data_IF_264168689391
#
_entry.id   IF_264168689391
#
_cell.length_a   1.000
_cell.length_b   1.000
_cell.length_c   1.000
_cell.angle_alpha   90.00
_cell.angle_beta   90.00
_cell.angle_gamma   90.00
#
_symmetry.space_group_name_H-M   'P 1'
#
loop_
_entity.id
_entity.type
_entity.pdbx_description
1 polymer ?
#
# COMPACT_ATOMS: atom_id res chain seq x y z
N UNK A 1 32.09 2.70 -19.61
CA UNK A 1 31.00 2.89 -18.59
C UNK A 1 30.26 4.14 -18.90
N UNK A 2 30.68 5.76 -18.33
CA UNK A 2 30.15 6.88 -18.41
C UNK A 2 29.73 7.19 -20.12
N UNK A 3 30.84 6.94 -21.05
CA UNK A 3 30.54 7.32 -22.44
C UNK A 3 28.79 6.03 -23.09
N UNK A 4 28.96 4.83 -22.44
CA UNK A 4 27.76 3.91 -22.84
C UNK A 4 26.43 4.76 -22.02
N UNK A 5 26.85 4.79 -20.79
CA UNK A 5 25.45 5.44 -20.09
C UNK A 5 24.99 6.54 -20.92
N UNK A 6 25.85 7.79 -21.25
CA UNK A 6 25.67 8.98 -21.91
C UNK A 6 25.07 8.83 -23.05
N UNK A 7 25.42 7.49 -24.04
CA UNK A 7 25.19 7.36 -25.35
C UNK A 7 23.11 6.70 -25.11
N UNK A 8 22.95 5.75 -24.21
CA UNK A 8 21.86 5.17 -23.73
C UNK A 8 21.22 6.11 -23.69
N UNK A 9 21.47 7.18 -22.58
CA UNK A 9 20.49 7.91 -21.88
C UNK A 9 19.50 9.04 -22.94
N UNK A 10 20.42 9.44 -24.23
CA UNK A 10 20.47 10.10 -24.93
C UNK A 10 19.43 9.27 -26.12
N UNK A 11 19.70 8.15 -26.54
CA UNK A 11 18.62 7.54 -27.36
C UNK A 11 17.46 7.22 -26.57
N UNK A 12 17.35 7.48 -25.67
CA UNK A 12 15.89 7.11 -24.09
C UNK A 12 15.70 8.75 -24.19
N UNK A 13 15.78 9.88 -25.45
CA UNK A 13 15.49 11.04 -25.02
C UNK A 13 15.52 11.83 -23.74
N UNK A 14 16.51 11.37 -22.96
CA UNK A 14 16.69 11.37 -21.37
C UNK A 14 17.77 13.10 -21.37
N UNK A 15 17.52 14.05 -20.99
CA UNK A 15 17.98 14.89 -20.99
C UNK A 15 19.24 15.09 -19.78
N UNK A 16 20.55 15.09 -19.55
CA UNK A 16 21.72 15.64 -18.30
C UNK A 16 21.13 16.89 -17.89
N UNK A 17 20.16 17.08 -16.27
CA UNK A 17 20.28 18.14 -15.77
C UNK A 17 21.56 18.74 -15.34
N UNK A 18 21.97 17.68 -14.82
CA UNK A 18 22.64 18.01 -13.37
C UNK A 18 24.10 17.12 -13.56
N UNK A 19 25.37 17.19 -13.34
CA UNK A 19 26.05 16.29 -12.96
C UNK A 19 27.40 17.21 -11.82
N UNK A 20 27.45 16.63 -10.92
CA UNK A 20 28.35 16.67 -9.75
C UNK A 20 29.21 14.99 -9.07
N UNK A 21 30.30 15.64 -8.28
CA UNK A 21 31.21 14.59 -7.92
C UNK A 21 31.38 15.19 -6.30
N UNK A 22 31.34 14.51 -5.42
CA UNK A 22 31.46 14.96 -4.11
C UNK A 22 33.41 14.90 -4.23
N UNK A 23 33.90 15.59 -3.42
CA UNK A 23 35.46 15.78 -3.91
C UNK A 23 36.02 15.02 -2.61
N UNK A 24 34.96 14.74 -1.27
CA UNK A 24 35.32 13.56 0.01
C UNK A 24 35.24 12.27 -0.56
N UNK A 25 34.20 11.81 -0.59
CA UNK A 25 33.87 10.42 -0.86
C UNK A 25 34.06 10.18 -2.48
N UNK A 26 34.37 11.14 -3.47
CA UNK A 26 34.26 10.74 -4.65
C UNK A 26 33.17 10.20 -5.20
N UNK A 27 31.59 10.29 -4.74
CA UNK A 27 30.55 9.99 -5.36
C UNK A 27 30.44 10.78 -6.16
N UNK A 28 29.75 10.37 -7.29
CA UNK A 28 29.28 11.18 -8.45
C UNK A 28 27.58 11.13 -8.71
N UNK A 29 27.05 11.74 -8.64
CA UNK A 29 25.72 12.12 -8.87
C UNK A 29 25.49 12.43 -10.63
N UNK A 30 24.69 12.11 -11.49
CA UNK A 30 24.14 12.23 -12.58
C UNK A 30 22.91 12.61 -12.43
N UNK A 31 21.95 13.67 -12.72
CA UNK A 31 20.35 13.75 -12.76
C UNK A 31 20.33 14.07 -14.42
N UNK A 32 19.20 12.94 -14.84
CA UNK A 32 18.58 12.78 -16.46
C UNK A 32 16.90 13.36 -15.81
N UNK A 33 16.25 14.54 -16.74
CA UNK A 33 14.93 14.66 -17.00
C UNK A 33 14.37 13.69 -18.21
N UNK A 34 13.38 13.06 -18.16
CA UNK A 34 12.79 12.11 -19.11
C UNK A 34 11.79 13.43 -19.95
N UNK A 35 11.41 13.41 -21.21
CA UNK A 35 11.10 13.87 -22.52
C UNK A 35 9.48 14.32 -21.71
N UNK A 36 8.98 15.61 -21.99
CA UNK A 36 7.77 16.27 -21.63
C UNK A 36 6.80 15.82 -22.80
N UNK A 37 6.96 15.16 -23.56
CA UNK A 37 5.91 14.48 -24.66
C UNK A 37 6.61 13.61 -25.66
N UNK A 38 6.01 12.61 -26.23
CA UNK A 38 6.38 11.88 -27.05
C UNK A 38 6.80 12.27 -28.80
N UNK A 39 7.31 13.32 -28.71
CA UNK A 39 7.93 14.01 -30.44
C UNK A 39 8.88 13.19 -30.00
N UNK A 40 10.00 13.36 -28.99
CA UNK A 40 11.48 13.07 -28.89
C UNK A 40 10.97 11.51 -29.27
N UNK A 41 10.01 10.51 -28.96
CA UNK A 41 10.35 9.46 -29.13
C UNK A 41 9.83 8.74 -30.56
N UNK A 42 8.84 9.61 -31.15
CA UNK A 42 8.42 9.45 -32.75
C UNK A 42 9.57 10.23 -33.64
N UNK A 43 10.58 11.07 -33.15
CA UNK A 43 11.64 11.70 -34.16
C UNK A 43 12.64 10.69 -34.21
N UNK A 44 12.87 9.45 -33.18
CA UNK A 44 14.23 8.83 -33.09
C UNK A 44 14.86 7.95 -34.46
N UNK A 45 16.06 7.91 -34.56
CA UNK A 45 16.38 7.43 -35.73
C UNK A 45 16.85 5.86 -35.53
N UNK A 46 17.14 5.08 -34.37
CA UNK A 46 17.18 4.03 -33.94
C UNK A 46 16.39 3.89 -32.45
N UNK A 47 15.00 2.28 -32.51
CA UNK A 47 14.50 1.82 -31.75
C UNK A 47 15.45 1.24 -30.77
N UNK A 48 16.53 1.61 -30.21
CA UNK A 48 17.32 0.76 -29.32
C UNK A 48 17.48 1.93 -28.05
N UNK A 49 16.47 1.19 -26.93
CA UNK A 49 15.76 0.73 -26.53
C UNK A 49 13.80 0.71 -27.28
N UNK A 50 13.41 -0.14 -27.88
CA UNK A 50 12.21 0.20 -28.52
C UNK A 50 11.49 0.48 -27.31
N UNK A 51 10.08 0.97 -27.97
CA UNK A 51 9.24 1.45 -27.07
C UNK A 51 8.37 0.39 -27.09
N UNK A 52 7.57 -0.09 -25.93
CA UNK A 52 6.80 -1.02 -24.94
C UNK A 52 5.40 -1.12 -26.19
N UNK A 53 4.89 -2.39 -26.02
CA UNK A 53 4.00 -2.61 -27.04
C UNK A 53 2.66 -1.77 -26.04
N UNK A 54 1.56 -1.48 -26.95
CA UNK A 54 0.42 -0.83 -26.80
C UNK A 54 -0.93 -1.64 -25.41
N UNK A 55 -0.35 -3.10 -26.06
CA UNK A 55 -0.97 -4.10 -24.75
C UNK A 55 -0.07 -4.02 -23.24
N UNK A 56 0.81 -3.35 -23.66
CA UNK A 56 1.70 -3.58 -22.02
C UNK A 56 0.81 -2.34 -21.07
N UNK A 57 0.33 -3.00 -19.69
CA UNK A 57 -0.28 -2.37 -18.60
C UNK A 57 1.22 -1.76 -18.32
N UNK A 58 0.74 -0.41 -18.31
CA UNK A 58 2.29 0.53 -17.37
C UNK A 58 1.70 0.47 -16.01
N UNK A 59 0.57 0.31 -16.04
CA UNK A 59 0.38 0.58 -14.25
C UNK A 59 0.58 -1.04 -13.61
N UNK A 60 0.69 -2.08 -14.25
CA UNK A 60 1.28 -3.79 -14.09
C UNK A 60 1.80 -3.89 -13.34
N UNK A 61 2.62 -4.23 -11.74
CA UNK A 61 3.60 -4.26 -11.56
C UNK A 61 3.95 -5.38 -10.59
N UNK A 62 2.90 -6.47 -10.22
CA UNK A 62 3.39 -7.47 -9.50
C UNK A 62 3.22 -8.73 -10.61
N UNK A 63 4.49 -9.60 -10.29
CA UNK A 63 4.56 -10.68 -10.94
C UNK A 63 5.10 -10.53 -12.35
N UNK A 64 5.08 -9.34 -13.22
CA UNK A 64 4.92 -8.75 -14.46
C UNK A 64 6.69 -8.74 -14.84
N UNK A 65 6.99 -9.22 -15.50
CA UNK A 65 8.14 -9.51 -16.25
C UNK A 65 8.94 -7.85 -16.88
N UNK A 66 10.03 -7.82 -16.13
CA UNK A 66 10.79 -6.57 -17.09
C UNK A 66 11.02 -6.51 -18.41
N UNK A 67 10.42 -5.70 -18.76
CA UNK A 67 10.66 -5.52 -20.79
C UNK A 67 11.33 -4.75 -20.57
N UNK A 68 12.58 -4.69 -21.50
CA UNK A 68 13.96 -3.62 -21.89
C UNK A 68 12.98 -2.91 -22.92
N UNK A 69 12.47 -2.40 -22.68
CA UNK A 69 11.35 -1.20 -23.39
C UNK A 69 10.87 0.17 -23.12
N UNK A 70 10.95 1.36 -23.71
CA UNK A 70 10.36 2.58 -22.74
C UNK A 70 8.71 2.70 -23.43
N UNK A 71 8.21 3.49 -22.34
CA UNK A 71 6.73 3.26 -22.24
C UNK A 71 6.54 5.13 -22.69
N UNK A 72 5.53 4.93 -23.84
CA UNK A 72 4.97 6.07 -24.24
C UNK A 72 4.43 7.17 -23.18
N UNK A 73 4.59 8.28 -23.20
CA UNK A 73 4.36 9.39 -22.06
C UNK A 73 2.66 9.44 -22.02
N UNK A 74 1.68 9.15 -21.48
CA UNK A 74 0.49 9.16 -21.69
C UNK A 74 -0.25 10.54 -22.68
N UNK A 75 -0.94 10.17 -22.88
CA UNK A 75 -1.97 11.23 -24.45
C UNK A 75 -3.06 11.25 -23.83
N UNK A 76 -4.28 12.19 -23.51
CA UNK A 76 -5.73 12.14 -23.35
C UNK A 76 -5.72 12.93 -21.67
N UNK A 77 -7.07 13.52 -22.00
CA UNK A 77 -6.83 14.32 -20.69
C UNK A 77 -7.72 13.55 -19.48
N UNK A 78 -8.35 11.78 -19.68
CA UNK A 78 -8.92 11.25 -19.10
C UNK A 78 -7.89 10.11 -18.49
N UNK A 79 -6.40 9.86 -19.36
CA UNK A 79 -5.60 8.70 -18.88
C UNK A 79 -4.65 9.38 -17.80
N UNK A 80 -4.51 8.38 -17.09
CA UNK A 80 -3.73 8.55 -15.93
C UNK A 80 -2.21 9.52 -16.12
N UNK A 81 -1.99 10.07 -15.52
CA UNK A 81 -0.53 10.59 -15.79
C UNK A 81 -0.77 11.84 -16.54
N UNK A 82 -1.21 11.86 -17.31
CA UNK A 82 -1.41 13.07 -18.20
C UNK A 82 -1.29 14.83 -17.70
N UNK A 83 -1.88 14.37 -16.66
CA UNK A 83 -2.01 15.79 -15.55
C UNK A 83 -1.43 15.21 -14.44
N UNK A 84 -0.94 16.40 -13.99
CA UNK A 84 -0.67 16.00 -12.34
C UNK A 84 -1.59 16.16 -11.82
N UNK A 85 -1.28 15.80 -10.36
CA UNK A 85 -2.33 15.76 -9.08
C UNK A 85 -2.93 16.98 -9.01
N UNK A 86 -3.49 17.06 -7.72
CA UNK A 86 -3.69 18.35 -6.86
C UNK A 86 -2.38 18.62 -5.90
N UNK A 87 -1.90 19.45 -5.63
CA UNK A 87 -1.15 19.33 -4.85
C UNK A 87 -1.50 18.84 -3.41
N UNK A 88 -0.70 18.39 -2.13
CA UNK A 88 -0.44 18.00 -1.10
C UNK A 88 -1.10 19.56 -0.18
N UNK A 89 -2.01 19.87 0.42
CA UNK A 89 -3.10 17.92 1.04
C UNK A 89 -4.34 17.69 0.25
N UNK A 90 -4.67 18.70 -0.37
CA UNK A 90 -5.67 18.23 -1.31
C UNK A 90 -5.82 17.45 -2.56
N UNK A 91 -4.89 16.64 -2.80
CA UNK A 91 -5.06 15.01 -3.97
C UNK A 91 -5.65 14.15 -2.67
N UNK A 92 -5.23 14.07 -0.78
CA UNK A 92 -5.53 13.36 -0.37
C UNK A 92 -7.61 12.88 -0.44
N UNK A 93 -8.31 14.27 -0.68
CA UNK A 93 -9.51 13.71 -0.81
C UNK A 93 -10.24 14.26 -2.21
N UNK A 94 -9.43 14.72 -3.17
CA UNK A 94 -9.73 14.70 -4.29
C UNK A 94 -9.94 13.56 -4.84
N UNK A 95 -11.07 13.42 -5.86
CA UNK A 95 -10.97 11.64 -6.76
C UNK A 95 -9.95 12.22 -8.05
N UNK A 96 -9.32 11.42 -8.06
CA UNK A 96 -8.82 11.09 -9.38
C UNK A 96 -9.13 11.40 -10.44
N UNK A 97 -9.10 12.06 -11.43
CA UNK A 97 -9.85 12.58 -12.98
C UNK A 97 -9.79 11.04 -13.97
N UNK A 98 -8.95 10.57 -13.68
CA UNK A 98 -8.72 9.40 -14.71
C UNK A 98 -9.97 8.03 -14.32
N UNK A 99 -10.42 8.08 -12.68
CA UNK A 99 -11.10 7.31 -12.43
C UNK A 99 -12.63 7.57 -13.61
N UNK A 100 -12.44 6.55 -14.42
CA UNK A 100 -14.26 6.01 -15.17
C UNK A 100 -15.48 5.83 -14.38
N UNK A 101 -16.10 7.25 -14.09
CA UNK A 101 -17.22 6.35 -13.11
C UNK A 101 -18.17 5.75 -13.80
N UNK A 102 -17.70 5.43 -15.52
CA UNK A 102 -18.60 3.88 -16.20
C UNK A 102 -18.17 3.11 -15.49
N UNK A 103 -17.10 2.79 -15.33
CA UNK A 103 -16.82 1.71 -14.18
C UNK A 103 -17.30 1.22 -12.94
N UNK A 104 -17.58 0.03 -12.47
CA UNK A 104 -17.82 -0.63 -11.18
C UNK A 104 -16.68 -0.38 -10.45
N UNK A 105 -16.90 -0.38 -9.10
CA UNK A 105 -15.68 0.15 -8.07
C UNK A 105 -15.39 -1.45 -7.44
N UNK A 106 -14.69 -1.22 -6.32
CA UNK A 106 -14.38 -2.43 -5.74
C UNK A 106 -15.34 -2.72 -4.83
N UNK A 107 -16.45 -2.22 -4.33
CA UNK A 107 -17.76 -2.55 -3.93
C UNK A 107 -18.92 -2.37 -4.30
N UNK A 108 -19.25 -1.91 -5.70
CA UNK A 108 -20.08 -2.38 -6.53
C UNK A 108 -21.14 -0.80 -6.75
N UNK A 109 -20.53 0.12 -6.43
CA UNK A 109 -20.64 1.68 -7.10
C UNK A 109 -19.61 1.77 -8.19
N UNK A 110 -20.43 2.64 -8.88
CA UNK A 110 -19.45 3.66 -9.88
C UNK A 110 -18.03 3.95 -9.14
N UNK A 111 -17.40 4.12 -9.98
CA UNK A 111 -15.65 3.63 -9.12
C UNK A 111 -15.47 5.31 -8.88
N UNK A 112 -15.77 6.23 -9.49
CA UNK A 112 -15.83 7.53 -8.77
C UNK A 112 -16.39 7.78 -7.41
N UNK A 113 -17.80 7.36 -7.57
CA UNK A 113 -18.87 7.68 -6.15
C UNK A 113 -18.18 6.53 -4.74
N UNK A 114 -17.77 5.29 -5.49
CA UNK A 114 -17.27 4.33 -4.82
C UNK A 114 -16.06 4.66 -3.67
N UNK A 115 -15.12 5.60 -4.58
CA UNK A 115 -13.71 6.07 -4.05
C UNK A 115 -14.36 7.42 -2.74
N UNK A 116 -15.37 8.05 -2.95
CA UNK A 116 -15.73 8.92 -2.46
C UNK A 116 -16.73 9.10 -1.16
N UNK A 117 -17.32 7.43 -0.70
CA UNK A 117 -17.85 6.96 -0.27
C UNK A 117 -17.03 5.91 0.69
N UNK A 118 -15.87 5.35 0.12
CA UNK A 118 -14.87 4.68 1.00
C UNK A 118 -14.19 5.71 2.33
N UNK A 119 -13.19 6.91 1.25
CA UNK A 119 -13.21 7.83 1.90
C UNK A 119 -13.89 8.16 3.41
N UNK A 120 -15.60 9.03 2.62
CA UNK A 120 -16.51 9.08 3.97
C UNK A 120 -16.55 8.57 4.64
N UNK A 121 -16.79 7.34 4.75
CA UNK A 121 -16.78 5.71 5.57
C UNK A 121 -15.58 5.94 6.56
N UNK A 122 -14.29 5.92 5.97
CA UNK A 122 -13.37 5.62 7.21
C UNK A 122 -13.07 6.89 8.29
N UNK A 123 -13.59 8.14 7.24
CA UNK A 123 -13.26 9.19 7.86
C UNK A 123 -14.38 9.30 9.18
N UNK A 124 -15.60 8.58 9.05
CA UNK A 124 -16.39 8.45 10.26
C UNK A 124 -15.79 7.34 11.28
N UNK A 125 -15.01 6.31 10.78
CA UNK A 125 -14.98 5.31 11.60
C UNK A 125 -13.82 5.73 12.48
N UNK A 126 -12.51 6.01 11.92
CA UNK A 126 -11.78 6.75 12.64
C UNK A 126 -12.01 7.78 13.59
N UNK A 127 -12.85 8.53 13.44
CA UNK A 127 -12.94 9.90 13.59
C UNK A 127 -13.69 9.58 15.18
N UNK A 128 -15.11 8.36 14.72
CA UNK A 128 -16.39 7.81 15.99
C UNK A 128 -15.53 6.79 16.58
N UNK A 129 -14.84 5.85 15.95
CA UNK A 129 -15.00 4.71 16.95
C UNK A 129 -12.86 4.40 17.17
N UNK A 130 -11.87 4.81 16.15
CA UNK A 130 -10.93 4.44 16.61
C UNK A 130 -10.41 5.61 17.20
N UNK A 131 -10.45 6.71 17.19
CA UNK A 131 -9.90 7.71 17.54
C UNK A 131 -9.75 7.70 19.05
N UNK A 132 -11.45 8.05 19.47
CA UNK A 132 -12.26 8.27 20.18
C UNK A 132 -12.72 6.94 21.32
N UNK A 133 -13.31 5.75 20.65
CA UNK A 133 -13.67 4.88 21.25
C UNK A 133 -12.80 3.79 21.76
N UNK A 134 -12.09 3.21 21.23
CA UNK A 134 -11.06 2.15 21.28
C UNK A 134 -10.34 2.61 22.73
N UNK A 135 -10.01 3.35 23.12
CA UNK A 135 -9.02 3.39 24.19
C UNK A 135 -7.37 3.11 23.45
N UNK A 136 -7.30 3.54 22.10
CA UNK A 136 -6.02 3.52 22.07
C UNK A 136 -4.88 5.28 22.24
N UNK A 137 -4.57 4.72 22.93
CA UNK A 137 -3.44 6.22 22.85
C UNK A 137 -2.57 6.21 21.48
N UNK A 138 -2.98 7.09 20.56
CA UNK A 138 -2.33 7.73 18.89
C UNK A 138 -1.23 8.50 19.49
N UNK A 139 -0.82 8.90 21.04
CA UNK A 139 0.25 9.59 20.75
C UNK A 139 1.57 8.82 20.49
N UNK A 140 1.56 7.55 21.37
CA UNK A 140 2.23 6.59 20.96
C UNK A 140 2.36 5.35 20.02
N UNK A 141 1.49 5.63 18.91
CA UNK A 141 1.51 5.47 17.39
C UNK A 141 2.29 6.43 16.53
N UNK A 142 3.26 5.54 15.85
CA UNK A 142 3.72 6.10 14.83
C UNK A 142 3.65 4.99 13.50
N UNK A 143 4.02 3.98 13.51
CA UNK A 143 4.14 3.30 12.26
C UNK A 143 2.09 2.45 11.99
N UNK A 144 2.03 2.46 11.44
CA UNK A 144 0.50 2.11 11.26
C UNK A 144 1.08 0.89 9.35
N UNK A 145 0.17 0.26 9.82
CA UNK A 145 -0.23 -0.68 8.38
C UNK A 145 -1.23 -0.84 8.39
N UNK A 146 -1.81 -0.24 7.32
CA UNK A 146 -2.95 -1.46 6.77
C UNK A 146 -2.99 -2.40 5.63
N UNK A 147 -3.53 -3.42 6.19
CA UNK A 147 -2.94 -4.37 4.79
C UNK A 147 -3.89 -4.91 4.02
N UNK A 148 -5.21 -3.79 3.81
CA UNK A 148 -6.12 -3.93 2.71
C UNK A 148 -6.63 -3.14 3.01
N UNK A 149 -5.79 -2.15 1.70
CA UNK A 149 -6.32 -0.18 1.66
C UNK A 149 -6.73 0.02 0.53
N UNK A 150 -7.76 -0.76 -0.35
CA UNK A 150 -8.30 0.18 -0.80
C UNK A 150 -7.88 0.69 -1.93
N UNK A 151 -8.76 1.91 -2.11
CA UNK A 151 -8.64 2.94 -1.96
C UNK A 151 -7.47 4.01 -1.14
N UNK A 152 -7.15 3.53 -0.36
CA UNK A 152 -6.47 4.23 0.49
C UNK A 152 -7.46 5.14 1.54
N UNK A 153 -8.42 5.08 1.41
CA UNK A 153 -9.49 5.78 2.51
C UNK A 153 -9.35 5.49 4.02
N UNK A 154 -8.77 4.95 4.43
CA UNK A 154 -8.30 4.44 6.12
C UNK A 154 -6.89 5.26 6.37
N UNK A 155 -6.12 5.34 5.34
CA UNK A 155 -4.89 6.30 6.11
C UNK A 155 -4.78 8.24 5.69
N UNK A 156 -6.08 7.96 4.59
CA UNK A 156 -6.59 9.22 4.45
C UNK A 156 -6.73 10.07 5.71
N UNK A 157 -7.95 9.13 6.37
CA UNK A 157 -8.68 9.55 7.58
C UNK A 157 -7.63 9.93 8.69
N UNK A 158 -6.55 8.84 8.22
CA UNK A 158 -5.23 8.97 9.73
C UNK A 158 -4.89 10.53 9.49
N UNK A 159 -4.67 11.18 8.42
CA UNK A 159 -3.54 12.14 8.46
C UNK A 159 -3.80 13.50 9.11
N UNK A 160 -4.62 13.50 9.96
CA UNK A 160 -4.47 14.50 11.44
C UNK A 160 -3.54 14.00 12.88
N UNK A 161 -3.54 12.89 12.43
CA UNK A 161 -2.97 11.83 13.24
C UNK A 161 -1.19 11.88 13.09
N UNK A 162 -0.19 12.06 13.80
CA UNK A 162 0.93 12.08 13.88
C UNK A 162 1.62 10.32 13.07
N UNK A 163 1.19 9.78 12.23
CA UNK A 163 1.40 8.63 11.78
C UNK A 163 1.83 8.58 10.42
N UNK A 164 2.68 7.44 10.08
CA UNK A 164 2.64 7.36 8.56
C UNK A 164 1.84 5.93 8.61
N UNK A 165 1.35 5.85 7.11
CA UNK A 165 0.57 4.35 7.19
C UNK A 165 1.31 3.82 5.94
N UNK A 166 1.26 2.36 5.77
CA UNK A 166 1.88 1.90 4.74
C UNK A 166 0.54 0.99 4.22
N UNK A 167 0.53 1.57 2.98
CA UNK A 167 -0.89 1.10 2.35
C UNK A 167 -0.68 -0.28 1.80
N UNK A 168 -1.16 -1.40 2.15
CA UNK A 168 -1.13 -2.62 1.38
C UNK A 168 -2.30 -3.18 0.62
N UNK A 169 -2.30 -3.10 -0.75
CA UNK A 169 -2.60 -3.64 -2.07
C UNK A 169 -2.89 -5.29 -2.08
N UNK A 170 -3.42 -6.08 -1.78
CA UNK A 170 -2.95 -7.68 -1.95
C UNK A 170 -3.65 -7.70 -2.97
N UNK A 171 -2.67 -8.92 -3.76
CA UNK A 171 -2.72 -9.06 -5.29
C UNK A 171 -3.75 -9.83 -5.56
N UNK A 172 -4.86 -10.39 -5.40
CA UNK A 172 -6.09 -10.99 -5.22
C UNK A 172 -7.23 -9.84 -5.48
N UNK A 173 -7.04 -8.75 -5.45
CA UNK A 173 -7.43 -7.33 -5.11
C UNK A 173 -7.83 -6.93 -6.58
N UNK A 174 -8.63 -5.47 -7.04
CA UNK A 174 -8.50 -5.12 -7.68
C UNK A 174 -7.46 -3.81 -7.35
N UNK A 175 -6.18 -3.05 -8.93
CA UNK A 175 -5.75 -2.48 -8.80
C UNK A 175 -5.72 -1.53 -8.34
N UNK A 176 -5.45 -0.80 -7.04
CA UNK A 176 -5.92 0.35 -6.73
C UNK A 176 -5.08 1.04 -5.79
N UNK A 177 -3.41 0.55 -6.02
CA UNK A 177 -2.75 1.44 -5.56
C UNK A 177 -2.25 2.57 -6.52
N UNK A 178 -2.42 2.74 -7.74
CA UNK A 178 -2.34 3.91 -8.61
C UNK A 178 -2.77 5.11 -7.93
N UNK A 179 -4.07 4.65 -7.47
CA UNK A 179 -5.88 5.56 -6.46
C UNK A 179 -4.40 5.52 -5.30
N UNK A 180 -3.92 5.07 -4.55
CA UNK A 180 -3.07 5.41 -3.15
C UNK A 180 -1.85 6.31 -3.66
N UNK A 181 -1.11 6.08 -4.43
CA UNK A 181 -0.25 6.92 -5.44
C UNK A 181 -0.98 8.62 -6.05
N UNK A 182 -1.79 8.39 -6.49
CA UNK A 182 -2.10 9.82 -6.93
C UNK A 182 -3.07 10.64 -5.51
N UNK A 183 -3.29 9.84 -4.91
CA UNK A 183 -3.26 11.19 -3.60
C UNK A 183 -2.67 10.93 -2.54
N UNK A 184 -0.96 10.74 -2.99
CA UNK A 184 -0.12 11.15 -2.21
C UNK A 184 0.37 10.27 -0.68
N UNK A 185 -0.53 8.98 -1.31
CA UNK A 185 0.04 8.17 0.02
C UNK A 185 1.38 7.04 -0.69
N UNK A 186 1.75 6.07 0.25
CA UNK A 186 2.74 5.04 0.03
C UNK A 186 2.31 3.73 -0.02
N UNK A 187 2.51 2.95 -0.47
CA UNK A 187 1.67 1.65 -0.45
C UNK A 187 2.75 0.73 -1.24
N UNK A 188 2.38 -0.57 -1.23
CA UNK A 188 3.10 -2.02 -2.15
C UNK A 188 1.92 -3.12 -2.41
N UNK A 189 2.24 -3.62 -3.34
CA UNK A 189 1.36 -4.87 -3.63
C UNK A 189 2.02 -5.66 -2.63
N UNK A 190 1.18 -6.81 -2.36
CA UNK A 190 1.61 -7.89 -1.70
C UNK A 190 0.75 -9.33 -1.34
N UNK A 191 1.34 -10.21 -1.12
CA UNK A 191 0.54 -12.00 -1.50
C UNK A 191 0.70 -11.86 -0.26
N UNK A 192 -0.39 -12.44 0.73
CA UNK A 192 0.00 -12.34 2.28
C UNK A 192 -0.25 -13.40 2.63
N UNK A 193 -0.37 -14.72 1.50
CA UNK A 193 0.21 -16.34 1.56
C UNK A 193 1.65 -16.11 1.69
N UNK A 194 2.58 -15.29 1.56
CA UNK A 194 3.79 -15.49 1.47
C UNK A 194 4.14 -14.46 2.59
N UNK A 195 5.56 -14.63 3.21
CA UNK A 195 5.91 -13.63 4.13
C UNK A 195 6.21 -12.35 3.70
N UNK A 196 5.65 -11.52 4.38
CA UNK A 196 6.04 -10.17 4.41
C UNK A 196 7.15 -9.30 4.26
N UNK A 197 8.15 -9.02 3.41
CA UNK A 197 9.62 -7.95 3.34
C UNK A 197 9.63 -7.33 4.57
N UNK A 198 10.03 -7.30 5.69
CA UNK A 198 10.21 -6.14 6.55
C UNK A 198 11.48 -5.46 6.51
N UNK A 199 12.08 -4.61 6.34
CA UNK A 199 13.45 -3.71 6.71
C UNK A 199 12.94 -3.62 7.64
N UNK A 200 13.85 -2.70 8.44
CA UNK A 200 13.43 -3.21 9.87
C UNK A 200 12.75 -2.33 10.74
N UNK A 201 12.07 -1.73 10.61
CA UNK A 201 10.60 -0.83 10.87
C UNK A 201 9.81 -1.90 10.76
N UNK A 202 9.64 -2.79 12.16
CA UNK A 202 8.49 -2.86 12.90
C UNK A 202 7.05 -2.17 13.17
N UNK A 203 5.60 -2.78 12.89
CA UNK A 203 4.41 -1.61 12.88
C UNK A 203 3.90 -1.74 14.54
N UNK A 204 3.32 -0.63 14.95
CA UNK A 204 2.66 -0.23 16.03
C UNK A 204 1.32 -0.75 16.02
N UNK A 205 0.96 -0.27 14.95
CA UNK A 205 -1.22 -0.30 14.92
C UNK A 205 -0.74 -1.29 13.55
N UNK A 206 -1.51 -2.78 13.52
CA UNK A 206 -1.80 -3.50 11.79
C UNK A 206 -3.45 -3.41 12.01
N UNK A 207 -3.80 -2.73 10.57
CA UNK A 207 -5.03 -2.41 10.42
C UNK A 207 -5.66 -3.35 9.37
N UNK A 208 -6.97 -4.33 9.33
CA UNK A 208 -7.37 -5.23 7.89
C UNK A 208 -8.26 -5.23 8.38
N UNK A 209 -9.15 -4.99 7.06
CA UNK A 209 -10.36 -4.96 6.65
C UNK A 209 -10.80 -5.79 5.65
N UNK A 210 -12.04 -6.99 6.18
CA UNK A 210 -12.19 -7.62 5.65
C UNK A 210 -11.53 -8.84 4.69
N UNK A 211 -10.23 -8.86 5.19
CA UNK A 211 -8.37 -9.67 4.89
C UNK A 211 -8.58 -10.78 4.94
N UNK A 212 -8.84 -11.48 6.25
CA UNK A 212 -8.91 -12.83 7.02
C UNK A 212 -9.68 -13.67 6.08
N UNK A 213 -11.00 -13.21 6.07
CA UNK A 213 -12.11 -14.28 5.77
C UNK A 213 -11.65 -14.25 4.00
N UNK A 214 -11.17 -12.93 3.75
CA UNK A 214 -10.65 -13.57 1.86
C UNK A 214 -9.73 -14.39 1.95
N UNK A 215 -8.89 -14.71 2.56
CA UNK A 215 -7.96 -15.36 2.39
C UNK A 215 -7.60 -16.85 3.06
N UNK A 216 -8.85 -17.02 4.09
CA UNK A 216 -9.19 -18.51 4.30
C UNK A 216 -9.20 -18.92 2.99
N UNK A 217 -10.30 -18.76 1.75
CA UNK A 217 -10.06 -19.36 0.27
C UNK A 217 -8.37 -19.57 -0.17
N UNK A 218 -7.84 -18.72 -0.11
CA UNK A 218 -6.29 -19.33 -0.81
C UNK A 218 -5.10 -19.92 0.29
N UNK A 219 -5.22 -19.30 1.50
CA UNK A 219 -4.46 -20.32 2.58
C UNK A 219 -4.75 -20.01 3.93
N UNK A 220 -3.94 -20.91 4.88
CA UNK A 220 -4.16 -21.20 6.04
C UNK A 220 -3.90 -19.87 6.91
N UNK A 221 -4.75 -19.29 7.64
CA UNK A 221 -4.75 -18.62 8.93
C UNK A 221 -4.18 -18.48 9.36
N UNK A 222 -3.67 -19.41 10.45
CA UNK A 222 -2.57 -19.87 10.93
C UNK A 222 -1.05 -19.28 10.93
N UNK A 223 -0.66 -19.09 9.47
CA UNK A 223 0.35 -18.70 9.08
C UNK A 223 0.36 -17.79 8.90
N UNK A 224 -0.64 -16.95 8.32
CA UNK A 224 -0.88 -15.38 8.17
C UNK A 224 -0.99 -14.49 9.82
N UNK A 225 -1.77 -15.17 10.40
CA UNK A 225 -1.54 -15.10 11.65
C UNK A 225 0.30 -14.96 12.64
N UNK A 226 0.47 -15.83 12.16
CA UNK A 226 2.14 -15.54 12.55
C UNK A 226 2.67 -14.98 12.09
N UNK A 227 2.65 -14.08 10.61
CA UNK A 227 3.43 -13.03 10.02
C UNK A 227 2.94 -12.20 10.97
N UNK A 228 1.67 -11.79 10.87
CA UNK A 228 0.69 -10.86 11.71
C UNK A 228 1.38 -10.45 13.36
N UNK A 229 1.97 -11.41 13.74
CA UNK A 229 3.01 -11.80 15.05
C UNK A 229 4.00 -11.13 14.93
N UNK A 230 4.77 -11.78 13.97
CA UNK A 230 6.34 -11.34 13.35
C UNK A 230 6.31 -9.66 13.06
N UNK A 231 5.49 -8.88 12.01
CA UNK A 231 5.38 -7.72 11.73
C UNK A 231 5.25 -6.68 13.09
N UNK A 232 4.16 -7.37 14.32
CA UNK A 232 3.75 -6.56 14.62
C UNK A 232 4.41 -6.40 16.08
N UNK A 233 4.95 -4.68 16.56
CA UNK A 233 5.44 -4.75 17.63
C UNK A 233 4.93 -5.16 18.70
N UNK A 234 6.06 -5.86 20.01
CA UNK A 234 5.51 -5.74 21.34
C UNK A 234 4.41 -4.68 21.58
N UNK A 235 3.55 -4.82 22.41
CA UNK A 235 2.66 -3.62 23.03
C UNK A 235 1.54 -3.06 21.78
N UNK A 236 1.86 -3.73 20.57
CA UNK A 236 1.75 -3.20 19.21
C UNK A 236 -0.35 -3.57 19.02
N UNK A 237 -0.84 -3.09 18.51
CA UNK A 237 -2.72 -3.43 18.42
C UNK A 237 -2.93 -4.15 16.92
N UNK A 238 -3.49 -4.78 16.98
CA UNK A 238 -4.35 -5.47 15.71
C UNK A 238 -5.99 -5.15 15.65
N UNK A 239 -6.36 -4.31 14.55
CA UNK A 239 -7.87 -3.82 14.56
C UNK A 239 -8.33 -4.82 12.79
N UNK A 240 -9.08 -5.48 13.25
CA UNK A 240 -9.73 -6.39 12.24
C UNK A 240 -11.21 -5.91 12.11
N UNK A 241 -11.78 -6.24 11.25
CA UNK A 241 -13.39 -5.81 10.78
C UNK A 241 -13.42 -6.54 10.07
N UNK A 242 -14.69 -7.93 10.54
CA UNK A 242 -14.41 -8.96 9.41
C UNK A 242 -15.72 -10.10 10.02
N UNK A 243 -15.83 -10.84 9.08
CA UNK A 243 -16.88 -11.70 9.36
C UNK A 243 -16.98 -12.09 11.00
N UNK A 244 -18.24 -12.29 11.66
CA UNK A 244 -17.94 -13.04 12.84
C UNK A 244 -17.45 -14.33 13.20
N UNK A 245 -17.38 -15.42 12.06
CA UNK A 245 -16.84 -16.74 12.34
C UNK A 245 -15.37 -16.04 12.15
N UNK A 246 -15.12 -15.25 11.38
CA UNK A 246 -13.54 -15.10 11.32
C UNK A 246 -12.51 -14.51 12.56
N UNK A 247 -14.23 -13.62 12.58
CA UNK A 247 -13.51 -12.95 14.06
C UNK A 247 -13.14 -13.80 15.53
N UNK A 248 -14.12 -15.04 15.31
CA UNK A 248 -14.12 -15.41 16.59
C UNK A 248 -12.32 -16.55 16.46
N UNK A 249 -12.14 -17.01 14.82
CA UNK A 249 -11.31 -17.82 14.59
C UNK A 249 -10.12 -17.06 15.23
N UNK A 250 -10.07 -15.55 15.00
CA UNK A 250 -8.71 -15.08 15.10
C UNK A 250 -8.40 -14.87 16.65
N UNK A 251 -9.46 -14.61 17.45
CA UNK A 251 -9.61 -14.32 18.80
C UNK A 251 -9.13 -15.51 19.09
N UNK A 252 -9.28 -16.58 18.97
CA UNK A 252 -8.95 -18.11 19.49
C UNK A 252 -7.04 -17.94 18.99
N UNK A 253 -6.68 -17.68 17.87
CA UNK A 253 -5.72 -17.67 17.75
C UNK A 253 -4.87 -16.53 18.70
N UNK A 254 -5.21 -15.28 18.96
CA UNK A 254 -4.77 -14.54 19.42
C UNK A 254 -4.54 -14.66 20.88
N UNK A 255 -5.49 -15.38 21.78
CA UNK A 255 -5.37 -16.10 23.12
C UNK A 255 -4.37 -17.32 23.04
N UNK A 256 -4.24 -17.72 22.04
CA UNK A 256 -3.32 -19.41 22.52
C UNK A 256 -1.92 -18.33 22.42
N UNK A 257 -1.36 -17.18 21.64
CA UNK A 257 -0.36 -16.56 21.68
C UNK A 257 -0.19 -15.64 22.74
N UNK A 258 -1.04 -15.71 24.06
CA UNK A 258 -1.50 -15.15 25.21
C UNK A 258 -1.27 -13.54 25.01
N UNK A 259 -1.88 -13.07 23.82
CA UNK A 259 -2.18 -11.53 23.75
C UNK A 259 -4.23 -11.36 23.93
N UNK A 260 -4.21 -10.01 24.67
CA UNK A 260 -4.94 -9.64 25.11
C UNK A 260 -5.53 -8.83 24.35
N UNK A 261 -7.47 -9.51 24.63
CA UNK A 261 -8.28 -9.19 23.54
C UNK A 261 -9.28 -7.84 24.65
N UNK A 262 -8.66 -6.46 24.10
CA UNK A 262 -9.05 -5.16 24.05
C UNK A 262 -10.34 -4.90 23.92
N UNK A 263 -11.18 -4.92 22.55
CA UNK A 263 -12.42 -4.82 22.19
C UNK A 263 -12.76 -6.12 21.45
N UNK A 264 -13.83 -7.01 21.65
CA UNK A 264 -14.60 -7.95 20.19
C UNK A 264 -16.12 -7.58 20.19
N UNK A 265 -16.70 -7.25 18.87
CA UNK A 265 -18.12 -6.90 18.95
C UNK A 265 -18.09 -7.46 17.51
N UNK A 266 -19.58 -8.30 17.82
CA UNK A 266 -19.98 -9.28 16.79
C UNK A 266 -21.65 -8.74 16.68
N UNK A 267 -22.50 -7.81 15.60
CA UNK A 267 -23.23 -7.97 14.90
C UNK A 267 -24.25 -7.93 13.55
N UNK A 268 -24.73 -8.65 13.36
CA UNK A 268 -25.71 -8.71 12.25
C UNK A 268 -24.25 -9.04 10.86
N UNK A 269 -23.94 -10.22 11.51
CA UNK A 269 -22.91 -10.76 10.68
C UNK A 269 -21.62 -10.24 10.45
N UNK A 270 -21.45 -8.76 10.66
CA UNK A 270 -20.07 -8.58 11.15
C UNK A 270 -19.32 -8.22 12.10
N UNK A 271 -18.08 -8.40 12.43
CA UNK A 271 -17.36 -8.21 13.43
C UNK A 271 -16.51 -7.41 14.04
N UNK A 272 -16.28 -6.58 14.76
CA UNK A 272 -15.22 -5.72 15.24
C UNK A 272 -13.98 -6.77 16.30
N UNK A 273 -12.82 -6.77 15.83
CA UNK A 273 -11.86 -6.99 16.99
C UNK A 273 -10.71 -6.29 16.97
N UNK A 274 -10.32 -6.61 18.16
CA UNK A 274 -9.49 -5.00 18.84
C UNK A 274 -8.08 -5.96 19.41
N UNK A 275 -7.41 -6.52 19.35
CA UNK A 275 -6.19 -7.18 20.56
C UNK A 275 -4.72 -6.31 20.42
N UNK A 276 -4.28 -6.63 21.42
CA UNK A 276 -2.93 -5.79 22.01
C UNK A 276 -1.95 -7.22 22.41
N UNK A 277 -1.01 -7.13 21.07
CA UNK A 277 0.60 -8.16 21.44
C UNK A 277 0.47 -7.99 22.97
N UNK A 278 1.60 -9.25 23.92
CA UNK A 278 2.22 -8.87 24.86
C UNK A 278 3.38 -9.04 24.81
N UNK A 279 4.22 -8.44 26.11
CA UNK A 279 5.62 -9.49 25.57
C UNK A 279 6.12 -10.89 26.09
N UNK A 280 4.64 -11.40 25.98
CA UNK A 280 4.99 -12.92 26.47
C UNK A 280 5.79 -14.00 25.95
N UNK A 281 6.75 -14.61 26.38
CA UNK A 281 7.96 -15.17 25.77
C UNK A 281 7.34 -17.05 26.50
N UNK A 282 7.40 -17.98 26.06
CA UNK A 282 7.60 -19.31 26.46
C UNK A 282 8.85 -19.80 27.54
N UNK A 283 8.79 -19.80 29.17
CA UNK A 283 9.94 -19.74 29.79
C UNK A 283 10.57 -21.02 29.37
N UNK A 284 11.85 -21.15 29.16
CA UNK A 284 12.41 -22.04 29.21
C UNK A 284 12.02 -23.65 30.36
N UNK A 285 11.40 -24.11 29.49
CA UNK A 285 11.36 -25.17 30.87
C UNK A 285 12.88 -26.53 30.47
N UNK A 286 13.58 -26.32 31.27
CA UNK A 286 14.55 -27.02 31.95
C UNK A 286 13.88 -28.32 31.52
N UNK A 287 14.85 -29.02 30.46
CA UNK A 287 14.83 -30.55 30.23
C UNK A 287 15.27 -30.78 31.45
N UNK A 288 14.54 -31.82 32.24
CA UNK A 288 14.76 -32.53 33.35
C UNK A 288 15.66 -33.72 32.96
N UNK A 289 16.88 -33.60 32.51
CA UNK A 289 17.99 -34.48 31.90
C UNK A 289 17.31 -36.10 33.47
#
# INVERSE_FOLDING_TARGET
MLKFMSSLTKSMCWKMVKKTKDTLNQVGMAIYQKPMDNNCYEKRSEDSPPLCKETDDADAAWNVPLQACIPKLPIGPSVRGSKWPEMWPQRLEKTPFWIDGSRVGVYGKPANEDFEADYAHWKRVVSKSYVNGMGIDWSKVRNVMDMRAVYGGFAAALRDQKVWVMNIVPIDSPDTLPIVYERGLFGMYHDWCESFSTYPRTYDLLHADHLFSKLKKRCKLLGVFAEVDRILRPEGKLIVRDNAETISELEGMAKSLRWEVRMTYAKDKEGLLCVQKTTWRPKEIEASM
#
